data_IF_411939759233
#
_entry.id   IF_411939759233
#
_cell.length_a   1.000
_cell.length_b   1.000
_cell.length_c   1.000
_cell.angle_alpha   90.00
_cell.angle_beta   90.00
_cell.angle_gamma   90.00
#
_symmetry.space_group_name_H-M   'P 1'
#
loop_
_entity.id
_entity.type
_entity.pdbx_description
1 polymer ?
#
# COMPACT_ATOMS: atom_id res chain seq x y z
N UNK A 1 -5.28 66.66 -10.40
CA UNK A 1 -6.13 65.47 -10.79
C UNK A 1 -5.41 64.41 -11.67
N UNK A 2 -5.06 62.61 -10.54
CA UNK A 2 -4.17 62.04 -10.92
C UNK A 2 -4.41 60.97 -12.03
N UNK A 3 -3.35 61.06 -12.80
CA UNK A 3 -3.44 60.16 -14.18
C UNK A 3 -3.82 58.47 -13.83
N UNK A 4 -5.54 58.23 -13.79
CA UNK A 4 -5.55 56.85 -13.75
C UNK A 4 -5.96 56.29 -15.05
N UNK A 5 -4.67 55.43 -15.67
CA UNK A 5 -4.82 54.67 -16.70
C UNK A 5 -3.46 53.79 -16.69
N UNK A 6 -2.31 53.15 -16.15
CA UNK A 6 -1.39 52.46 -16.53
C UNK A 6 -2.00 51.20 -16.08
N UNK A 7 -2.37 50.32 -16.34
CA UNK A 7 -2.41 48.74 -16.02
C UNK A 7 -1.02 48.08 -15.96
N UNK A 8 -1.28 47.13 -14.29
CA UNK A 8 -0.12 46.49 -14.70
C UNK A 8 0.29 45.87 -15.27
N UNK A 9 1.53 45.29 -15.64
CA UNK A 9 2.15 44.48 -16.61
C UNK A 9 2.19 43.42 -16.79
N UNK A 10 0.62 42.89 -17.40
CA UNK A 10 0.23 41.28 -17.49
C UNK A 10 0.87 41.60 -19.12
N UNK A 11 2.22 41.45 -19.61
CA UNK A 11 2.73 41.25 -21.10
C UNK A 11 1.80 39.97 -21.71
N UNK A 12 1.10 40.43 -23.06
CA UNK A 12 0.89 39.15 -23.53
C UNK A 12 1.81 38.75 -24.21
N UNK A 13 1.75 37.26 -24.44
CA UNK A 13 2.48 36.27 -24.85
C UNK A 13 2.33 35.77 -26.24
N UNK A 14 2.09 35.99 -28.02
CA UNK A 14 2.13 35.48 -28.91
C UNK A 14 2.28 33.89 -28.61
N UNK A 15 0.82 33.04 -28.74
CA UNK A 15 1.04 31.79 -28.68
C UNK A 15 1.13 31.21 -29.97
N UNK A 16 0.85 31.52 -31.17
CA UNK A 16 0.77 31.31 -32.31
C UNK A 16 0.91 32.59 -33.36
N UNK A 17 0.77 32.28 -35.37
CA UNK A 17 1.50 32.47 -35.81
C UNK A 17 -0.02 34.20 -36.00
N UNK A 18 -1.25 33.28 -35.61
CA UNK A 18 -2.53 34.27 -36.12
C UNK A 18 -2.42 35.65 -35.01
N UNK A 19 -1.93 35.18 -33.50
CA UNK A 19 -1.55 35.79 -32.07
C UNK A 19 -0.52 36.93 -32.69
N UNK A 20 0.60 36.66 -33.86
CA UNK A 20 1.73 37.00 -33.84
C UNK A 20 1.22 38.25 -35.04
N UNK A 21 0.11 37.70 -35.60
CA UNK A 21 -0.15 38.81 -36.29
C UNK A 21 -1.24 40.01 -36.71
N UNK A 22 -2.12 39.21 -35.43
CA UNK A 22 -3.09 40.70 -35.05
C UNK A 22 -2.42 41.25 -34.00
N UNK A 23 -1.66 41.04 -33.12
CA UNK A 23 -0.82 41.75 -32.12
C UNK A 23 0.04 42.68 -33.49
N UNK A 24 0.29 42.64 -33.94
CA UNK A 24 1.00 43.20 -35.01
C UNK A 24 1.09 44.25 -35.90
N UNK A 25 0.07 43.69 -37.00
CA UNK A 25 -0.69 44.56 -38.07
C UNK A 25 -1.31 45.28 -38.23
N UNK A 26 -1.68 45.75 -37.11
CA UNK A 26 -2.44 47.15 -36.92
C UNK A 26 -2.64 47.64 -35.93
N UNK A 27 -1.18 48.83 -35.84
CA UNK A 27 -0.93 49.53 -34.88
C UNK A 27 -2.22 50.67 -34.98
N UNK A 28 -2.24 51.16 -33.49
CA UNK A 28 -3.01 51.76 -32.91
C UNK A 28 -2.22 52.98 -31.55
N UNK A 29 -1.00 53.59 -31.88
CA UNK A 29 -0.65 53.96 -30.73
C UNK A 29 -1.31 55.07 -29.83
N UNK A 30 -1.92 55.92 -30.42
CA UNK A 30 -2.86 56.63 -29.51
C UNK A 30 -4.42 55.96 -29.05
N UNK A 31 -4.89 54.94 -29.19
CA UNK A 31 -5.76 54.29 -28.87
C UNK A 31 -7.09 54.83 -29.28
N UNK A 32 -6.59 55.22 -30.53
CA UNK A 32 -8.02 55.98 -31.63
C UNK A 32 -9.20 54.92 -31.50
N UNK A 33 -10.55 55.51 -30.84
CA UNK A 33 -11.81 54.45 -31.16
C UNK A 33 -11.62 53.44 -30.47
N UNK A 34 -10.65 52.96 -29.30
CA UNK A 34 -10.19 51.61 -28.64
C UNK A 34 -11.88 51.81 -27.76
N UNK A 35 -11.93 50.05 -27.75
CA UNK A 35 -13.40 49.80 -26.77
C UNK A 35 -13.09 49.91 -25.50
N UNK A 36 -13.78 50.46 -24.22
CA UNK A 36 -13.15 50.62 -22.89
C UNK A 36 -12.41 49.34 -22.33
N UNK A 37 -12.04 49.54 -21.07
CA UNK A 37 -11.19 48.19 -20.35
C UNK A 37 -12.02 47.19 -20.36
N UNK A 38 -13.62 47.78 -19.95
CA UNK A 38 -14.58 46.59 -19.30
C UNK A 38 -15.24 45.96 -20.29
N UNK A 39 -15.54 46.63 -21.29
CA UNK A 39 -15.58 45.76 -22.58
C UNK A 39 -14.79 45.02 -23.40
N UNK A 40 -13.21 45.34 -23.02
CA UNK A 40 -12.15 44.00 -23.10
C UNK A 40 -12.20 42.93 -22.57
N UNK A 41 -12.39 43.32 -20.65
CA UNK A 41 -12.78 42.45 -20.12
C UNK A 41 -14.26 41.55 -20.34
N UNK A 42 -15.01 41.87 -20.79
CA UNK A 42 -16.55 40.97 -21.41
C UNK A 42 -15.86 40.34 -22.23
N UNK A 43 -15.12 40.96 -23.58
CA UNK A 43 -14.79 40.04 -24.50
C UNK A 43 -14.32 38.86 -24.40
N UNK A 44 -13.05 39.39 -23.16
CA UNK A 44 -12.08 38.29 -23.35
C UNK A 44 -12.27 37.31 -22.05
N UNK A 45 -13.66 37.56 -22.03
CA UNK A 45 -14.60 36.41 -20.67
C UNK A 45 -15.72 35.88 -21.81
N UNK A 46 -15.48 35.92 -22.77
CA UNK A 46 -16.73 35.63 -24.10
C UNK A 46 -18.16 35.59 -23.66
N UNK A 47 -18.59 36.82 -23.26
CA UNK A 47 -19.97 37.48 -22.18
C UNK A 47 -20.38 38.35 -23.10
N UNK A 48 -19.56 38.90 -24.58
CA UNK A 48 -20.28 39.67 -25.43
C UNK A 48 -20.44 38.55 -26.60
N UNK A 49 -21.62 39.02 -27.45
CA UNK A 49 -22.31 38.34 -28.35
C UNK A 49 -20.90 38.58 -29.98
N UNK A 50 -20.90 37.78 -30.54
CA UNK A 50 -19.94 37.90 -31.63
C UNK A 50 -20.23 38.78 -32.75
N UNK A 51 -21.34 39.35 -32.88
CA UNK A 51 -21.63 40.05 -33.84
C UNK A 51 -21.47 41.45 -33.43
N UNK A 52 -20.81 41.50 -31.84
CA UNK A 52 -20.53 43.07 -31.53
C UNK A 52 -19.58 43.36 -32.16
N UNK A 53 -19.52 44.83 -32.01
CA UNK A 53 -18.61 46.08 -32.82
C UNK A 53 -17.73 45.85 -31.64
N UNK A 54 -17.01 45.48 -30.99
CA UNK A 54 -16.03 45.44 -30.12
C UNK A 54 -15.29 44.08 -30.96
N UNK A 55 -15.50 43.18 -31.40
CA UNK A 55 -15.16 41.83 -31.93
C UNK A 55 -14.23 42.66 -33.23
N UNK A 56 -15.17 43.53 -33.79
CA UNK A 56 -14.70 43.99 -35.18
C UNK A 56 -13.79 44.81 -35.38
N UNK A 57 -13.90 45.51 -34.02
CA UNK A 57 -12.76 46.23 -33.68
C UNK A 57 -11.47 45.81 -33.19
N UNK A 58 -11.35 44.95 -32.64
CA UNK A 58 -10.43 44.06 -31.71
C UNK A 58 -9.44 43.76 -33.12
N UNK A 59 -9.73 42.94 -33.82
CA UNK A 59 -9.19 42.27 -35.07
C UNK A 59 -8.27 42.94 -36.11
N UNK A 60 -8.86 44.51 -35.85
CA UNK A 60 -8.44 45.55 -36.49
C UNK A 60 -7.01 46.47 -35.86
N UNK A 61 -7.37 45.87 -33.67
CA UNK A 61 -6.54 47.17 -33.31
C UNK A 61 -5.69 46.46 -32.64
N UNK A 62 -4.02 45.87 -33.14
CA UNK A 62 -3.10 45.42 -32.18
C UNK A 62 -3.19 45.82 -30.85
N UNK A 63 -3.05 46.88 -30.44
CA UNK A 63 -3.02 47.20 -28.89
C UNK A 63 -4.78 46.54 -28.22
N UNK A 64 -5.63 46.75 -28.64
CA UNK A 64 -6.92 45.91 -28.51
C UNK A 64 -6.77 44.54 -28.19
N UNK A 65 -5.88 43.76 -29.69
CA UNK A 65 -5.91 42.57 -29.58
C UNK A 65 -4.74 42.00 -28.14
N UNK A 66 -4.03 42.58 -28.25
CA UNK A 66 -2.91 42.38 -27.05
C UNK A 66 -3.74 42.41 -25.34
N UNK A 67 -4.03 43.31 -25.41
CA UNK A 67 -4.59 43.89 -23.84
C UNK A 67 -5.84 42.16 -24.08
N UNK A 68 -6.64 42.26 -24.63
CA UNK A 68 -7.52 40.88 -24.89
C UNK A 68 -7.01 39.96 -24.59
N UNK A 69 -6.28 39.68 -25.27
CA UNK A 69 -5.24 37.92 -24.72
C UNK A 69 -4.67 38.15 -23.88
N UNK A 70 -4.03 39.18 -23.15
CA UNK A 70 -3.32 39.11 -22.24
C UNK A 70 -4.68 38.62 -20.88
N UNK A 71 -5.56 39.17 -20.97
CA UNK A 71 -6.82 39.09 -19.67
C UNK A 71 -7.24 37.59 -20.04
N UNK A 72 -7.36 36.76 -21.37
CA UNK A 72 -7.59 35.50 -21.29
C UNK A 72 -6.37 34.72 -20.87
N UNK A 73 -4.84 35.18 -21.17
CA UNK A 73 -4.06 34.33 -20.44
C UNK A 73 -4.11 33.95 -19.32
N UNK A 74 -4.26 35.38 -18.62
CA UNK A 74 -4.36 35.69 -17.60
C UNK A 74 -4.96 34.57 -16.47
N UNK A 75 -6.40 34.93 -16.78
CA UNK A 75 -7.30 33.40 -16.41
C UNK A 75 -6.56 32.13 -16.54
N UNK A 76 -6.63 31.81 -18.01
CA UNK A 76 -5.78 30.36 -18.30
C UNK A 76 -4.58 29.65 -17.17
N UNK A 77 -3.56 30.64 -17.09
CA UNK A 77 -2.50 30.48 -16.39
C UNK A 77 -3.09 30.54 -14.47
N UNK A 78 -3.97 31.18 -13.99
CA UNK A 78 -4.55 30.91 -12.26
C UNK A 78 -5.09 29.97 -12.33
N UNK A 79 -6.07 29.28 -13.38
CA UNK A 79 -6.36 28.03 -13.43
C UNK A 79 -6.00 26.99 -13.81
N UNK A 80 -4.87 27.05 -14.44
CA UNK A 80 -3.74 25.83 -14.40
C UNK A 80 -2.99 25.67 -13.21
N UNK A 81 -2.54 26.83 -12.58
CA UNK A 81 -1.74 27.03 -11.41
C UNK A 81 -2.64 26.31 -10.23
N UNK A 82 -3.83 26.62 -10.29
CA UNK A 82 -4.77 26.26 -8.85
C UNK A 82 -4.64 24.43 -9.22
N UNK A 83 -5.36 23.94 -10.62
CA UNK A 83 -5.46 23.01 -10.45
C UNK A 83 -4.04 21.70 -10.12
N UNK A 84 -2.90 22.45 -10.51
CA UNK A 84 -1.28 21.79 -10.08
C UNK A 84 -1.72 21.64 -8.85
N UNK A 85 -1.78 22.44 -7.60
CA UNK A 85 -1.83 22.82 -6.48
C UNK A 85 -2.50 21.86 -5.69
N UNK A 86 -3.86 21.70 -6.31
CA UNK A 86 -4.95 20.58 -5.69
C UNK A 86 -4.83 19.60 -6.93
N UNK A 87 -4.07 18.95 -7.45
CA UNK A 87 -3.30 17.74 -7.81
C UNK A 87 -2.21 17.09 -6.94
N UNK A 88 -1.59 18.02 -6.84
CA UNK A 88 -0.37 17.74 -5.70
C UNK A 88 -0.91 17.25 -4.28
N UNK A 89 -2.00 18.13 -3.69
CA UNK A 89 -2.74 17.94 -2.34
C UNK A 89 -3.16 16.74 -2.25
N UNK A 90 -3.55 16.03 -3.72
CA UNK A 90 -4.38 14.96 -3.84
C UNK A 90 -3.10 14.02 -3.40
N UNK A 91 -2.43 13.91 -4.42
CA UNK A 91 -0.83 13.09 -3.99
C UNK A 91 -0.28 12.97 -2.76
N UNK A 92 0.13 13.76 -2.04
CA UNK A 92 0.17 13.49 -0.85
C UNK A 92 -0.46 13.04 0.11
N UNK A 93 -1.90 13.27 0.18
CA UNK A 93 -2.92 12.83 1.01
C UNK A 93 -3.52 11.02 0.67
N UNK A 94 -3.07 10.78 -0.49
CA UNK A 94 -2.81 9.63 -0.83
C UNK A 94 -1.72 8.64 -0.18
N UNK A 95 -0.34 9.27 -0.23
CA UNK A 95 0.79 9.01 0.18
C UNK A 95 0.92 8.65 1.67
N UNK A 96 0.30 9.58 2.07
CA UNK A 96 -0.24 9.45 3.56
C UNK A 96 -1.08 8.46 4.24
N UNK A 97 -2.49 8.36 3.30
CA UNK A 97 -3.22 7.58 3.91
C UNK A 97 -2.53 5.95 3.37
N UNK A 98 -2.07 6.09 2.15
CA UNK A 98 -1.16 4.66 1.86
C UNK A 98 -0.59 4.15 2.95
N UNK A 99 0.41 4.87 3.87
CA UNK A 99 1.15 4.98 4.51
C UNK A 99 0.92 4.62 6.28
N UNK A 100 -0.34 5.54 6.40
CA UNK A 100 -0.60 5.02 7.23
C UNK A 100 -1.96 3.26 7.30
N UNK A 101 -2.19 3.19 6.58
CA UNK A 101 -2.63 1.66 5.94
C UNK A 101 -1.68 0.78 6.53
N UNK A 102 -0.59 0.70 5.84
CA UNK A 102 0.65 -0.38 5.62
C UNK A 102 1.01 -0.18 7.38
N UNK A 103 1.63 1.09 8.31
CA UNK A 103 1.80 0.96 9.32
C UNK A 103 0.96 0.04 10.35
N UNK A 104 -0.47 0.00 10.32
CA UNK A 104 -0.99 -0.45 10.79
C UNK A 104 -1.16 -2.23 11.10
N UNK A 105 -0.66 -2.91 10.26
CA UNK A 105 -0.77 -4.05 9.84
C UNK A 105 0.61 -4.83 10.26
N UNK A 106 2.19 -4.48 10.94
CA UNK A 106 3.07 -4.69 10.81
C UNK A 106 3.35 -5.18 12.08
N UNK A 107 2.35 -5.45 13.28
CA UNK A 107 2.65 -6.18 14.30
C UNK A 107 2.61 -7.83 13.91
N UNK A 108 3.65 -8.45 13.01
CA UNK A 108 4.90 -9.61 13.16
C UNK A 108 4.62 -10.54 14.61
N UNK A 109 3.56 -11.11 14.82
CA UNK A 109 3.26 -11.42 16.38
C UNK A 109 4.40 -12.27 16.13
N UNK A 110 5.18 -12.07 17.49
CA UNK A 110 6.55 -12.93 18.32
C UNK A 110 6.36 -14.21 17.88
N UNK A 111 7.77 -15.01 17.29
CA UNK A 111 7.87 -15.75 17.01
C UNK A 111 8.33 -16.59 18.49
N UNK A 112 8.11 -17.73 19.09
CA UNK A 112 8.43 -18.11 20.40
C UNK A 112 8.80 -19.41 20.34
N UNK A 113 10.26 -19.70 20.17
CA UNK A 113 10.95 -20.96 20.46
C UNK A 113 11.02 -22.02 21.29
N UNK A 114 10.42 -22.90 20.75
CA UNK A 114 10.09 -24.04 21.71
C UNK A 114 10.73 -25.39 21.93
N UNK A 115 11.39 -26.01 22.59
CA UNK A 115 11.72 -27.77 22.35
C UNK A 115 10.69 -28.47 23.10
N UNK A 116 10.23 -29.76 22.06
CA UNK A 116 9.35 -30.73 22.66
C UNK A 116 10.31 -31.61 22.18
N UNK A 117 10.45 -32.37 23.84
CA UNK A 117 11.29 -33.78 23.56
C UNK A 117 10.52 -34.70 23.49
N UNK A 118 10.50 -35.50 22.87
CA UNK A 118 9.42 -36.96 22.47
C UNK A 118 10.38 -38.48 22.96
N UNK A 119 11.40 -38.06 23.15
CA UNK A 119 11.99 -39.79 23.62
C UNK A 119 11.53 -39.95 24.76
N UNK A 120 10.91 -39.20 25.89
CA UNK A 120 10.01 -40.30 26.68
C UNK A 120 9.29 -41.16 26.01
N UNK A 121 8.24 -41.19 25.18
CA UNK A 121 7.32 -42.17 24.17
C UNK A 121 8.55 -42.69 23.80
N UNK A 122 9.54 -43.56 23.41
CA UNK A 122 10.11 -44.04 23.06
C UNK A 122 9.95 -45.19 23.50
N UNK A 123 9.13 -46.54 22.67
CA UNK A 123 9.10 -47.44 22.95
C UNK A 123 9.76 -48.75 23.02
N UNK A 124 10.21 -49.26 24.41
CA UNK A 124 11.52 -50.14 24.41
C UNK A 124 10.73 -51.84 24.62
N UNK A 125 11.17 -52.73 23.99
CA UNK A 125 10.59 -53.88 24.44
C UNK A 125 11.18 -54.14 25.49
N UNK A 126 10.66 -54.51 26.77
CA UNK A 126 10.40 -54.59 27.98
C UNK A 126 9.71 -54.20 28.95
N UNK A 127 9.39 -52.96 28.54
CA UNK A 127 8.51 -51.35 29.22
C UNK A 127 7.11 -51.58 29.68
N UNK A 128 7.23 -52.93 30.60
CA UNK A 128 5.71 -53.26 30.83
C UNK A 128 5.17 -53.04 32.60
N UNK A 129 6.21 -51.93 33.00
CA UNK A 129 6.31 -50.88 34.06
C UNK A 129 5.91 -49.58 34.18
N UNK A 130 6.50 -49.39 33.23
CA UNK A 130 6.85 -47.60 33.76
C UNK A 130 5.29 -47.01 33.05
N UNK A 131 4.73 -46.07 34.20
CA UNK A 131 3.74 -45.28 33.66
C UNK A 131 3.81 -44.41 32.53
N UNK A 132 2.75 -44.00 31.62
CA UNK A 132 2.91 -43.58 30.41
C UNK A 132 2.83 -42.11 30.69
N UNK A 133 4.25 -41.73 29.29
CA UNK A 133 4.71 -40.13 29.94
C UNK A 133 3.53 -39.25 29.82
N UNK A 134 3.88 -38.10 30.50
CA UNK A 134 3.05 -36.90 30.85
C UNK A 134 2.70 -36.36 29.57
N UNK A 135 1.48 -35.91 29.37
CA UNK A 135 1.38 -35.00 28.08
C UNK A 135 2.49 -33.78 27.81
N UNK A 136 2.36 -33.59 26.45
CA UNK A 136 3.42 -32.34 26.19
C UNK A 136 3.08 -31.25 26.74
N UNK A 137 3.70 -30.20 27.25
CA UNK A 137 3.18 -28.78 27.14
C UNK A 137 3.62 -27.75 26.00
N UNK A 138 2.43 -27.21 25.51
CA UNK A 138 2.90 -26.48 24.08
C UNK A 138 2.23 -25.43 24.53
N UNK A 139 2.52 -23.85 24.29
CA UNK A 139 2.08 -22.47 24.24
C UNK A 139 1.53 -22.51 23.62
N UNK A 140 0.46 -21.28 23.78
CA UNK A 140 -0.34 -21.03 22.64
C UNK A 140 0.48 -19.50 21.99
N UNK A 141 1.43 -19.93 20.82
CA UNK A 141 1.82 -18.49 20.57
C UNK A 141 1.81 -19.07 18.52
N UNK A 142 2.48 -18.46 17.92
CA UNK A 142 3.55 -18.66 16.88
C UNK A 142 4.39 -19.63 17.31
N UNK A 143 4.85 -20.76 16.62
CA UNK A 143 6.07 -21.76 17.01
C UNK A 143 7.49 -21.55 16.19
N UNK A 144 8.01 -21.58 16.50
CA UNK A 144 9.52 -22.30 16.35
C UNK A 144 9.63 -23.28 16.43
N UNK A 145 9.18 -24.85 16.73
CA UNK A 145 9.59 -25.60 17.05
C UNK A 145 10.76 -26.64 17.20
N UNK A 146 11.40 -26.90 17.97
CA UNK A 146 12.31 -27.97 17.67
C UNK A 146 11.96 -29.04 18.58
N UNK A 147 11.86 -30.53 17.39
CA UNK A 147 10.87 -31.54 17.96
C UNK A 147 12.13 -32.64 18.13
N UNK A 148 12.85 -32.68 19.18
CA UNK A 148 13.74 -34.22 19.24
C UNK A 148 12.83 -35.64 19.59
N UNK A 149 13.18 -36.24 18.32
CA UNK A 149 12.35 -37.29 17.67
C UNK A 149 12.80 -38.14 19.06
N UNK A 150 11.97 -39.55 19.08
CA UNK A 150 12.41 -40.56 19.55
C UNK A 150 13.36 -41.68 19.01
N UNK A 151 14.08 -42.32 20.10
CA UNK A 151 15.16 -43.17 19.76
C UNK A 151 14.57 -44.45 18.41
N UNK A 152 15.50 -44.64 17.73
CA UNK A 152 15.23 -45.29 16.63
C UNK A 152 14.42 -44.83 15.18
N UNK A 153 13.96 -43.06 15.21
CA UNK A 153 13.47 -42.94 14.16
C UNK A 153 14.61 -42.43 13.51
N UNK A 154 14.38 -42.40 11.89
CA UNK A 154 15.13 -42.09 10.87
C UNK A 154 14.74 -40.50 10.49
N UNK A 155 16.42 -40.02 9.80
CA UNK A 155 15.87 -38.80 9.19
C UNK A 155 15.25 -38.48 7.69
N UNK A 156 14.89 -37.24 7.54
CA UNK A 156 13.75 -36.77 6.55
C UNK A 156 12.46 -36.36 6.68
N UNK A 157 11.69 -36.19 5.65
CA UNK A 157 10.73 -35.20 5.85
C UNK A 157 9.55 -35.41 6.51
N UNK A 158 8.95 -34.96 7.35
CA UNK A 158 8.01 -35.35 8.69
C UNK A 158 6.91 -34.45 8.31
N UNK A 159 5.29 -35.03 8.76
CA UNK A 159 4.15 -34.58 8.95
C UNK A 159 4.41 -34.39 10.06
N UNK A 160 3.76 -32.99 10.79
CA UNK A 160 3.39 -32.92 12.26
C UNK A 160 1.90 -32.34 12.09
N UNK A 161 0.57 -33.17 13.05
CA UNK A 161 -0.29 -32.99 13.15
C UNK A 161 -0.54 -32.32 14.48
N UNK A 162 -1.21 -31.42 14.76
CA UNK A 162 -2.22 -31.32 16.18
C UNK A 162 -3.76 -31.59 15.84
N UNK A 163 -4.31 -32.49 16.65
CA UNK A 163 -5.64 -32.64 17.01
C UNK A 163 -6.43 -32.37 17.64
N UNK A 164 -6.92 -32.28 18.08
CA UNK A 164 -8.11 -31.85 18.92
C UNK A 164 -9.11 -33.62 19.56
N UNK A 165 -9.76 -33.00 20.60
CA UNK A 165 -10.53 -34.54 21.65
C UNK A 165 -11.50 -35.25 20.08
N UNK A 166 -12.13 -34.32 18.83
CA UNK A 166 -12.71 -35.00 18.28
C UNK A 166 -11.71 -35.27 16.75
N UNK A 167 -10.46 -35.72 17.02
CA UNK A 167 -9.30 -35.93 16.05
C UNK A 167 -9.81 -34.97 14.82
N UNK A 168 -9.92 -33.82 15.21
CA UNK A 168 -9.99 -32.84 14.11
C UNK A 168 -8.75 -32.13 13.98
N UNK A 169 -7.98 -31.76 12.66
CA UNK A 169 -6.48 -31.36 12.21
C UNK A 169 -6.67 -30.04 12.87
N UNK A 170 -6.29 -29.17 13.95
CA UNK A 170 -6.04 -28.22 13.94
C UNK A 170 -4.82 -26.75 14.18
N UNK A 171 -3.28 -27.45 13.54
CA UNK A 171 -2.93 -27.26 12.98
C UNK A 171 -1.90 -28.41 12.49
N UNK A 172 -1.22 -28.04 11.17
CA UNK A 172 -0.37 -28.93 10.82
C UNK A 172 0.92 -28.28 9.93
N UNK A 173 1.67 -29.01 9.94
CA UNK A 173 2.72 -28.33 9.71
C UNK A 173 4.04 -29.73 9.12
N UNK A 174 5.19 -28.94 7.86
CA UNK A 174 6.05 -30.08 7.71
C UNK A 174 7.11 -29.61 7.82
N UNK A 175 8.30 -30.64 8.12
CA UNK A 175 9.64 -29.87 8.26
C UNK A 175 10.17 -30.76 8.20
N UNK A 176 11.54 -30.64 7.73
CA UNK A 176 12.88 -31.95 7.52
C UNK A 176 13.39 -32.44 8.78
N UNK A 177 13.47 -33.53 9.20
CA UNK A 177 14.41 -34.01 10.61
C UNK A 177 15.81 -34.50 10.29
N UNK A 178 16.94 -33.99 10.82
CA UNK A 178 17.99 -34.25 10.81
C UNK A 178 18.71 -35.08 11.83
N UNK A 179 19.46 -35.84 11.33
CA UNK A 179 20.28 -36.79 12.40
C UNK A 179 21.32 -36.37 12.78
N UNK A 180 21.67 -35.23 14.23
CA UNK A 180 22.31 -34.76 14.70
C UNK A 180 22.85 -34.98 15.68
N UNK A 181 24.13 -35.38 15.89
CA UNK A 181 25.02 -35.80 16.93
C UNK A 181 24.15 -37.10 17.89
N UNK A 182 23.63 -37.97 16.60
CA UNK A 182 22.87 -39.30 17.13
C UNK A 182 21.55 -38.99 17.56
N UNK A 183 21.15 -37.99 17.74
CA UNK A 183 19.60 -37.50 17.65
C UNK A 183 19.25 -36.67 16.77
N UNK A 184 17.50 -37.35 16.51
CA UNK A 184 16.92 -36.88 15.09
C UNK A 184 15.90 -36.08 15.56
N UNK A 185 16.53 -34.41 15.00
CA UNK A 185 16.10 -33.30 15.35
C UNK A 185 14.83 -32.78 13.92
N UNK A 186 13.64 -32.55 14.55
CA UNK A 186 12.42 -31.65 13.03
C UNK A 186 12.44 -30.35 13.85
N UNK A 187 12.87 -29.43 12.67
CA UNK A 187 12.36 -28.24 12.96
C UNK A 187 11.63 -27.37 12.38
N UNK A 188 10.04 -27.52 13.00
CA UNK A 188 8.72 -27.02 12.60
C UNK A 188 8.62 -25.69 12.87
N UNK A 189 7.63 -24.89 11.46
CA UNK A 189 6.79 -23.86 12.28
C UNK A 189 5.04 -24.13 12.57
N UNK A 190 4.75 -23.84 13.56
CA UNK A 190 3.80 -24.15 14.18
C UNK A 190 2.90 -23.25 15.11
N UNK A 191 1.67 -23.14 14.46
CA UNK A 191 0.62 -21.86 14.54
C UNK A 191 -0.24 -22.49 15.60
N UNK A 192 -0.34 -22.44 17.10
CA UNK A 192 -0.98 -22.76 18.03
C UNK A 192 -1.91 -21.26 18.77
N UNK A 193 -1.69 -19.89 18.45
CA UNK A 193 -2.34 -19.07 19.15
C UNK A 193 -3.22 -19.23 19.03
N UNK A 194 -4.11 -19.37 18.11
CA UNK A 194 -5.56 -19.17 17.87
C UNK A 194 -6.29 -20.21 18.58
N UNK A 195 -5.57 -21.26 18.87
CA UNK A 195 -6.08 -22.82 19.41
C UNK A 195 -6.69 -22.34 20.89
N UNK A 196 -7.63 -23.13 20.94
CA UNK A 196 -7.99 -23.08 22.64
C UNK A 196 -7.71 -23.74 23.97
N UNK A 197 -7.29 -23.59 24.78
CA UNK A 197 -6.47 -24.12 25.81
C UNK A 197 -7.34 -25.19 26.41
N UNK A 198 -6.22 -26.53 26.42
CA UNK A 198 -6.77 -28.23 26.49
C UNK A 198 -6.45 -28.97 25.93
N UNK A 199 -6.69 -30.23 26.26
CA UNK A 199 -6.08 -31.29 25.79
C UNK A 199 -5.98 -31.89 24.63
N UNK A 200 -4.93 -32.34 23.41
CA UNK A 200 -4.47 -32.17 22.45
C UNK A 200 -4.07 -33.41 22.35
N UNK A 201 -3.50 -34.09 20.74
CA UNK A 201 -3.29 -34.99 20.23
C UNK A 201 -1.99 -34.80 19.29
N UNK A 202 -0.61 -34.78 19.81
CA UNK A 202 0.76 -34.46 18.58
C UNK A 202 0.74 -35.49 17.65
N UNK A 203 0.65 -35.44 16.77
CA UNK A 203 0.90 -36.57 15.81
C UNK A 203 2.07 -36.06 14.42
N UNK A 204 2.65 -37.36 14.72
CA UNK A 204 3.76 -37.32 13.51
C UNK A 204 4.28 -38.54 12.69
N UNK A 205 4.42 -38.47 11.43
CA UNK A 205 5.04 -38.81 11.02
C UNK A 205 6.41 -39.20 9.90
N UNK A 206 7.00 -39.80 9.72
CA UNK A 206 7.69 -39.70 8.04
C UNK A 206 7.02 -40.25 6.67
N UNK A 207 7.38 -39.32 6.04
CA UNK A 207 6.25 -39.12 4.62
C UNK A 207 6.41 -40.75 4.27
N UNK A 208 5.04 -40.99 3.71
CA UNK A 208 4.78 -42.56 3.62
C UNK A 208 4.72 -43.79 4.65
N UNK A 209 4.97 -42.98 5.99
CA UNK A 209 4.95 -44.17 7.57
C UNK A 209 3.87 -43.51 8.59
N UNK A 210 3.92 -44.77 9.24
CA UNK A 210 2.84 -45.06 10.58
C UNK A 210 3.17 -43.51 11.58
N UNK A 211 1.86 -43.00 11.84
CA UNK A 211 1.92 -41.65 12.72
C UNK A 211 2.01 -42.38 14.09
N UNK A 212 3.25 -41.61 14.84
CA UNK A 212 3.86 -41.50 15.92
C UNK A 212 2.21 -40.53 16.79
N UNK A 213 1.97 -40.83 17.86
CA UNK A 213 0.88 -40.52 18.31
C UNK A 213 1.11 -39.34 19.85
N UNK A 214 1.24 -38.55 20.59
CA UNK A 214 1.38 -38.92 21.71
C UNK A 214 0.52 -37.28 22.09
N UNK A 215 0.43 -37.18 23.64
CA UNK A 215 -0.69 -36.63 24.27
C UNK A 215 0.14 -35.00 24.76
N UNK A 216 -0.74 -34.43 24.35
CA UNK A 216 -0.07 -32.89 24.31
C UNK A 216 -1.16 -32.05 25.11
N UNK A 217 -0.80 -30.77 25.56
CA UNK A 217 -1.95 -29.62 26.31
C UNK A 217 -1.59 -28.24 25.74
N UNK A 218 -2.30 -27.87 25.10
CA UNK A 218 -2.12 -25.98 25.06
C UNK A 218 -2.24 -25.10 26.19
N UNK A 219 -1.45 -24.61 26.65
CA UNK A 219 -1.39 -23.66 27.86
C UNK A 219 -0.95 -22.37 27.24
#
# INVERSE_FOLDING_TARGET
MPNSGQPPNQKFEAQDELDYLFANASPNPNREGCPSRDELVRVARLETPMGDAAYAHIVRCSPCFREMRALQQAGARRRRTGMWAVAAAAVVALILGASWWTAGSSRSPAVVAVTIDLRPFSVMRGDLQSPPPAAIVIPRARLDATIVLPLGTEGGNYDVQLRDERLSVRAAATGAAELLDSVTTLRVPLGTAALPAGAYRLELRRAGGEWLTVPARLK
#
